data_IF_116077323019
#
_entry.id   IF_116077323019
#
_cell.length_a   1.000
_cell.length_b   1.000
_cell.length_c   1.000
_cell.angle_alpha   90.00
_cell.angle_beta   90.00
_cell.angle_gamma   90.00
#
_symmetry.space_group_name_H-M   'P 1'
#
loop_
_entity.id
_entity.type
_entity.pdbx_description
1 polymer ?
#
# COMPACT_ATOMS: atom_id res chain seq x y z
N UNK A 1 20.53 3.34 20.85
CA UNK A 1 19.27 4.41 20.02
C UNK A 1 18.31 4.49 20.36
N UNK A 2 17.80 5.71 20.71
CA UNK A 2 17.04 6.36 21.17
C UNK A 2 15.64 6.18 20.28
N UNK A 3 14.39 5.34 20.50
CA UNK A 3 13.10 5.38 19.79
C UNK A 3 12.46 6.00 18.74
N UNK A 4 13.25 7.46 19.32
CA UNK A 4 13.00 8.41 17.81
C UNK A 4 14.02 8.58 16.74
N UNK A 5 15.00 8.32 17.05
CA UNK A 5 16.09 7.79 15.78
C UNK A 5 15.81 6.77 14.87
N UNK A 6 14.74 5.64 15.43
CA UNK A 6 14.68 4.33 14.56
C UNK A 6 13.56 4.93 13.94
N UNK A 7 12.51 5.79 14.35
CA UNK A 7 11.50 5.67 13.46
C UNK A 7 11.80 6.74 12.55
N UNK A 8 12.99 7.60 12.73
CA UNK A 8 13.64 8.67 11.85
C UNK A 8 14.13 8.11 10.75
N UNK A 9 14.99 6.94 10.94
CA UNK A 9 15.46 6.17 10.15
C UNK A 9 15.01 5.49 9.32
N UNK A 10 13.91 5.03 9.52
CA UNK A 10 12.99 3.79 8.94
C UNK A 10 12.09 4.99 8.23
N UNK A 11 11.28 6.20 8.43
CA UNK A 11 11.05 6.68 7.65
C UNK A 11 11.57 7.45 6.35
N UNK A 12 12.87 7.60 6.59
CA UNK A 12 13.78 8.37 5.25
C UNK A 12 14.42 7.08 4.41
N UNK A 13 14.93 5.70 4.75
CA UNK A 13 15.00 4.80 4.23
C UNK A 13 13.90 3.96 3.72
N UNK A 14 12.87 4.06 3.61
CA UNK A 14 10.91 3.49 3.04
C UNK A 14 11.14 4.80 1.79
N UNK A 15 10.92 6.16 2.42
CA UNK A 15 10.87 6.77 1.17
C UNK A 15 12.21 7.18 -0.23
N UNK A 16 13.41 6.86 0.75
CA UNK A 16 14.46 6.12 -0.69
C UNK A 16 14.71 5.40 -1.19
N UNK A 17 13.85 3.96 -0.64
CA UNK A 17 13.51 2.69 -1.48
C UNK A 17 12.32 2.94 -2.14
N UNK A 18 11.44 3.51 -1.89
CA UNK A 18 10.66 3.89 -3.02
C UNK A 18 10.71 4.57 -4.02
N UNK A 19 11.35 6.09 -3.75
CA UNK A 19 12.14 6.70 -5.07
C UNK A 19 12.76 5.68 -5.17
N UNK A 20 13.68 5.45 -5.34
CA UNK A 20 14.90 4.55 -5.80
C UNK A 20 14.30 3.48 -6.94
N UNK A 21 13.58 3.09 -6.36
CA UNK A 21 12.29 1.95 -7.23
C UNK A 21 11.61 2.78 -8.43
N UNK A 22 10.99 3.57 -7.43
CA UNK A 22 10.23 4.48 -8.69
C UNK A 22 11.08 5.30 -9.92
N UNK A 23 11.98 5.13 -9.62
CA UNK A 23 13.28 5.47 -10.59
C UNK A 23 13.52 4.25 -11.43
N UNK A 24 13.48 3.36 -10.84
CA UNK A 24 13.92 1.80 -11.45
C UNK A 24 13.12 2.11 -12.55
N UNK A 25 11.88 1.73 -12.20
CA UNK A 25 10.34 1.88 -13.08
C UNK A 25 9.73 2.63 -14.17
N UNK A 26 10.89 3.92 -14.26
CA UNK A 26 10.71 5.35 -14.70
C UNK A 26 9.29 5.78 -14.35
N UNK A 27 8.96 6.03 -13.43
CA UNK A 27 7.79 6.47 -13.07
C UNK A 27 8.21 8.41 -13.32
N UNK A 28 6.87 9.02 -13.70
CA UNK A 28 7.03 10.57 -13.83
C UNK A 28 7.84 11.56 -13.20
N UNK A 29 8.90 12.60 -12.99
CA UNK A 29 9.34 13.07 -12.09
C UNK A 29 8.21 13.91 -10.65
N UNK A 30 7.05 14.45 -11.45
CA UNK A 30 6.60 15.04 -10.77
C UNK A 30 5.76 14.18 -9.64
N UNK A 31 5.89 12.81 -9.69
CA UNK A 31 5.23 11.59 -9.06
C UNK A 31 5.99 11.15 -8.24
N UNK A 32 7.43 10.99 -8.28
CA UNK A 32 8.38 10.97 -7.43
C UNK A 32 7.71 10.89 -5.87
N UNK A 33 8.20 12.24 -5.12
CA UNK A 33 8.33 12.41 -4.32
C UNK A 33 6.93 12.33 -3.28
N UNK A 34 5.46 12.04 -4.22
CA UNK A 34 4.19 11.66 -3.68
C UNK A 34 4.44 10.13 -3.67
N UNK A 35 4.75 9.34 -4.50
CA UNK A 35 5.01 7.89 -4.40
C UNK A 35 5.80 7.43 -3.01
N UNK A 36 7.28 8.53 -2.95
CA UNK A 36 8.03 8.30 -1.78
C UNK A 36 7.31 8.59 -0.22
N UNK A 37 6.59 9.58 -0.55
CA UNK A 37 5.82 9.68 0.90
C UNK A 37 4.40 8.29 0.83
N UNK A 38 3.75 8.36 -0.03
CA UNK A 38 2.93 6.65 -0.53
C UNK A 38 3.29 5.62 0.39
N UNK A 39 4.83 5.07 -0.08
CA UNK A 39 6.16 4.29 0.65
C UNK A 39 6.14 4.52 2.37
N UNK A 40 6.86 5.57 2.58
CA UNK A 40 6.75 5.90 3.97
C UNK A 40 5.67 5.91 4.77
N UNK A 41 4.27 6.55 4.22
CA UNK A 41 3.16 6.32 5.06
C UNK A 41 2.72 4.80 5.21
N UNK A 42 3.02 3.48 4.20
CA UNK A 42 2.71 2.38 4.33
C UNK A 42 3.57 1.74 4.87
N UNK A 43 4.95 1.83 5.53
CA UNK A 43 5.80 2.15 6.22
C UNK A 43 5.75 1.75 7.53
N UNK A 44 5.47 2.90 8.07
CA UNK A 44 4.81 3.64 8.96
C UNK A 44 3.80 2.76 9.81
N UNK A 45 2.87 2.72 9.02
CA UNK A 45 2.04 2.49 9.24
C UNK A 45 2.15 0.73 10.14
N UNK A 46 2.90 -0.04 8.96
CA UNK A 46 3.77 -1.62 9.34
C UNK A 46 4.27 -1.68 10.29
N UNK A 47 4.95 -0.50 10.50
CA UNK A 47 6.21 -0.73 11.86
C UNK A 47 4.89 -0.53 13.35
N UNK A 48 4.11 0.74 12.88
CA UNK A 48 3.04 1.08 13.94
C UNK A 48 2.53 -0.17 14.52
N UNK A 49 1.75 -0.95 13.66
CA UNK A 49 0.98 -1.96 13.85
C UNK A 49 2.03 -3.52 14.74
N UNK A 50 3.22 -3.21 14.00
CA UNK A 50 4.34 -4.29 14.78
C UNK A 50 4.81 -3.76 16.05
N UNK A 51 4.60 -2.81 16.51
CA UNK A 51 5.17 -1.89 17.56
C UNK A 51 3.81 -1.94 18.85
N UNK A 52 2.66 -2.47 18.29
CA UNK A 52 2.05 -2.49 19.12
C UNK A 52 0.93 -4.23 19.72
N UNK A 53 2.23 -4.79 18.75
CA UNK A 53 2.08 -6.27 18.90
C UNK A 53 0.86 -7.04 17.73
N UNK A 54 0.35 -6.02 17.10
CA UNK A 54 -0.50 -6.74 15.74
C UNK A 54 -0.19 -7.66 15.21
N UNK A 55 1.37 -8.29 14.97
CA UNK A 55 2.00 -8.85 14.55
C UNK A 55 2.32 -8.82 12.61
N UNK A 56 3.51 -9.12 12.21
CA UNK A 56 3.62 -9.00 11.03
C UNK A 56 3.20 -9.23 9.75
N UNK A 57 1.91 -10.14 9.65
CA UNK A 57 0.88 -9.93 8.97
C UNK A 57 -0.31 -9.35 8.82
N UNK A 58 -0.24 -9.15 9.94
CA UNK A 58 -1.86 -7.95 10.50
C UNK A 58 -0.90 -6.60 10.01
N UNK A 59 0.58 -6.46 10.51
CA UNK A 59 0.76 -5.21 9.94
C UNK A 59 1.17 -4.92 8.09
N UNK A 60 1.06 -6.05 7.99
CA UNK A 60 1.54 -6.00 6.45
C UNK A 60 -0.01 -5.70 5.64
N UNK A 61 -0.85 -6.28 6.36
CA UNK A 61 -1.95 -5.88 5.17
C UNK A 61 -2.78 -4.30 5.78
N UNK A 62 -2.36 -4.32 6.73
CA UNK A 62 -2.74 -2.29 7.14
C UNK A 62 -1.72 -1.50 6.40
N UNK A 63 -0.31 -1.96 6.18
CA UNK A 63 0.72 -1.40 5.50
C UNK A 63 -0.22 -1.01 3.84
N UNK A 64 -0.58 -2.16 3.65
CA UNK A 64 -0.63 -2.76 2.09
C UNK A 64 -2.49 -1.73 1.78
N UNK A 65 -2.98 -1.83 2.93
CA UNK A 65 -4.63 -1.00 2.77
C UNK A 65 -3.68 0.26 2.69
N UNK A 66 -2.86 0.97 3.17
CA UNK A 66 -2.33 2.03 3.44
C UNK A 66 -1.60 2.63 2.37
N UNK A 67 -1.12 1.80 1.25
CA UNK A 67 -0.94 1.87 -0.21
C UNK A 67 -1.74 2.33 -1.09
N UNK A 68 -3.06 1.48 -0.88
CA UNK A 68 -4.27 1.30 -1.93
C UNK A 68 -4.91 2.81 -1.44
N UNK A 69 -5.20 3.36 -0.12
CA UNK A 69 -5.62 4.68 0.19
C UNK A 69 -4.66 5.67 -0.38
N UNK A 70 -3.51 5.65 -0.08
CA UNK A 70 -2.55 6.96 -0.55
C UNK A 70 -2.73 7.23 -2.06
N UNK A 71 -2.60 5.67 -2.61
CA UNK A 71 -2.41 5.94 -4.52
C UNK A 71 -3.94 6.21 -4.80
N UNK A 72 -5.17 6.56 -4.39
CA UNK A 72 -6.18 6.96 -4.69
C UNK A 72 -6.22 8.61 -4.41
N UNK A 73 -5.56 8.76 -3.51
CA UNK A 73 -5.92 10.15 -3.00
C UNK A 73 -4.94 10.61 -3.88
N UNK A 74 -3.47 10.65 -4.03
CA UNK A 74 -2.82 10.69 -5.06
C UNK A 74 -3.06 11.27 -6.17
N UNK A 75 -3.24 10.14 -6.79
CA UNK A 75 -3.99 9.98 -8.53
C UNK A 75 -5.06 10.62 -8.40
N UNK A 76 -5.66 11.53 -7.37
CA UNK A 76 -6.75 12.59 -7.74
C UNK A 76 -5.81 13.76 -7.83
N UNK A 77 -5.02 14.02 -6.79
CA UNK A 77 -4.46 14.97 -6.93
C UNK A 77 -3.40 15.25 -7.76
N UNK A 78 -2.53 14.33 -8.17
CA UNK A 78 -1.33 14.40 -9.73
C UNK A 78 -2.21 13.78 -10.74
N UNK A 79 -3.63 13.59 -11.26
CA UNK A 79 -4.22 13.58 -12.33
C UNK A 79 -3.45 12.17 -12.75
N UNK A 80 -2.96 11.25 -12.07
CA UNK A 80 -2.37 10.39 -12.69
C UNK A 80 -2.90 8.53 -12.78
N UNK A 81 -2.56 7.86 -13.25
CA UNK A 81 -3.35 6.19 -12.72
C UNK A 81 -2.20 6.18 -11.55
N UNK A 82 -3.77 5.39 -10.23
CA UNK A 82 -3.22 5.04 -9.00
C UNK A 82 -1.85 4.33 -9.03
N UNK A 83 -2.13 3.29 -10.04
CA UNK A 83 -1.10 2.25 -10.12
C UNK A 83 0.83 3.06 -10.48
N UNK A 84 0.72 4.19 -10.75
CA UNK A 84 2.00 4.54 -10.14
C UNK A 84 2.51 5.54 -9.21
N UNK A 85 1.55 5.16 -8.59
CA UNK A 85 1.71 5.61 -6.96
C UNK A 85 1.68 4.00 -6.03
N UNK A 86 1.27 2.74 -6.51
CA UNK A 86 0.89 1.80 -5.60
C UNK A 86 2.24 0.69 -5.51
N UNK A 87 2.96 0.71 -6.88
CA UNK A 87 3.31 -0.30 -7.00
C UNK A 87 5.17 0.26 -6.56
N UNK A 88 5.53 1.56 -6.50
CA UNK A 88 6.68 1.82 -5.86
C UNK A 88 6.60 1.86 -4.02
N UNK A 89 5.38 2.20 -3.72
CA UNK A 89 5.01 2.59 -2.32
C UNK A 89 4.97 1.06 -1.68
N UNK A 90 4.17 -0.17 -2.28
CA UNK A 90 4.15 -1.53 -1.84
C UNK A 90 5.87 -2.13 -1.75
N UNK A 91 7.22 -1.41 -2.51
CA UNK A 91 8.19 -1.56 -2.32
C UNK A 91 8.83 -2.14 -0.57
N UNK A 92 9.01 -1.26 0.12
CA UNK A 92 9.16 -1.81 1.14
C UNK A 92 8.33 -2.82 2.16
N UNK A 93 7.61 -2.70 2.17
CA UNK A 93 6.49 -3.64 2.46
C UNK A 93 6.74 -5.02 1.92
N UNK A 94 7.58 -5.54 0.83
CA UNK A 94 7.63 -6.93 0.49
C UNK A 94 8.89 -7.75 1.53
N UNK A 95 8.49 -8.79 1.94
CA UNK A 95 9.19 -9.69 2.64
C UNK A 95 10.11 -10.20 1.86
N UNK A 96 11.08 -9.81 1.03
CA UNK A 96 12.16 -9.98 0.22
C UNK A 96 13.29 -10.95 1.06
N UNK A 97 13.44 -10.14 2.07
CA UNK A 97 14.84 -11.14 2.99
C UNK A 97 14.31 -12.12 3.75
N UNK A 98 13.58 -12.31 3.98
CA UNK A 98 12.33 -13.53 4.44
C UNK A 98 12.26 -14.52 3.45
N UNK A 99 11.75 -14.17 2.36
CA UNK A 99 11.63 -15.32 0.79
C UNK A 99 13.10 -15.81 0.79
N UNK A 100 14.45 -14.49 0.71
CA UNK A 100 15.38 -15.07 0.53
C UNK A 100 15.93 -16.19 1.46
N UNK A 101 15.67 -15.88 2.74
CA UNK A 101 16.11 -16.55 4.00
C UNK A 101 14.91 -18.19 3.74
N UNK A 102 14.51 -18.38 3.10
CA UNK A 102 13.18 -19.28 3.01
C UNK A 102 13.74 -20.10 1.66
N UNK A 103 14.22 -19.78 1.08
CA UNK A 103 15.11 -20.34 -0.32
C UNK A 103 16.41 -20.92 -0.15
N UNK A 104 17.23 -20.07 0.72
CA UNK A 104 18.58 -20.16 1.38
C UNK A 104 18.39 -21.22 2.47
N UNK A 105 17.36 -21.14 3.38
CA UNK A 105 17.82 -22.74 4.07
C UNK A 105 16.69 -23.95 3.77
N UNK A 106 16.13 -23.77 2.38
CA UNK A 106 15.81 -24.99 1.38
C UNK A 106 16.81 -25.70 1.06
N UNK A 107 17.95 -24.83 0.29
CA UNK A 107 19.04 -25.08 -0.31
C UNK A 107 20.04 -25.62 0.51
N UNK A 108 20.10 -25.10 1.87
CA UNK A 108 20.96 -26.17 2.97
C UNK A 108 20.56 -27.48 3.58
N UNK A 109 19.35 -27.39 2.98
CA UNK A 109 18.51 -28.74 3.49
C UNK A 109 17.83 -28.43 5.02
N UNK A 110 17.64 -27.65 5.19
CA UNK A 110 16.87 -27.07 6.29
C UNK A 110 15.48 -27.03 6.19
N UNK A 111 14.73 -28.01 5.73
CA UNK A 111 13.31 -28.14 5.37
C UNK A 111 12.24 -27.64 6.50
N UNK A 112 12.88 -27.53 8.15
CA UNK A 112 12.15 -27.68 9.13
C UNK A 112 11.73 -25.88 8.50
N UNK A 113 12.94 -25.27 8.69
CA UNK A 113 12.89 -23.42 8.89
C UNK A 113 13.00 -22.90 7.07
N UNK A 114 12.92 -24.02 6.40
CA UNK A 114 12.27 -23.58 5.01
C UNK A 114 11.17 -23.43 4.98
N UNK A 115 10.13 -24.44 5.80
CA UNK A 115 8.68 -24.25 5.12
C UNK A 115 7.86 -23.03 6.56
N UNK A 116 8.42 -23.14 7.54
CA UNK A 116 8.07 -21.73 7.96
C UNK A 116 8.16 -20.43 7.88
N UNK A 117 9.39 -20.14 6.85
CA UNK A 117 9.81 -19.13 6.58
C UNK A 117 8.60 -18.83 5.09
N UNK A 118 8.52 -19.96 4.46
CA UNK A 118 7.72 -20.08 3.27
C UNK A 118 6.29 -19.80 3.61
N UNK A 119 5.98 -20.46 4.38
CA UNK A 119 4.50 -20.26 4.95
C UNK A 119 4.28 -18.58 5.46
N UNK A 120 5.44 -18.16 6.21
CA UNK A 120 5.06 -16.82 6.78
C UNK A 120 5.19 -15.79 5.74
N UNK A 121 5.83 -15.66 4.30
CA UNK A 121 5.87 -15.31 3.48
C UNK A 121 4.65 -15.27 2.34
N UNK A 122 4.17 -16.76 2.47
CA UNK A 122 2.82 -16.46 1.81
C UNK A 122 1.81 -16.11 2.14
N UNK A 123 1.71 -16.03 4.00
CA UNK A 123 0.83 -15.02 4.41
C UNK A 123 0.74 -14.05 4.66
N UNK A 124 1.90 -13.08 4.54
CA UNK A 124 2.17 -12.06 4.38
C UNK A 124 1.88 -11.50 2.52
N UNK A 125 2.36 -12.08 2.03
CA UNK A 125 1.48 -11.80 0.56
C UNK A 125 0.00 -12.03 0.19
N UNK A 126 -0.58 -12.83 1.25
CA UNK A 126 -1.79 -13.20 0.85
C UNK A 126 -2.63 -12.02 1.98
N UNK A 127 -2.02 -11.54 2.75
CA UNK A 127 -2.05 -10.29 3.74
C UNK A 127 -1.78 -8.84 3.13
N UNK A 128 -1.10 -8.44 2.24
CA UNK A 128 -1.16 -7.50 1.37
C UNK A 128 -1.88 -7.93 0.27
N UNK A 129 -2.62 -8.82 -0.38
CA UNK A 129 -3.26 -8.86 -1.53
C UNK A 129 -4.88 -8.33 -0.66
N UNK A 130 -5.04 -8.93 0.33
CA UNK A 130 -6.52 -8.35 1.14
C UNK A 130 -6.61 -7.07 1.29
N UNK A 131 -5.44 -6.65 1.53
CA UNK A 131 -5.01 -5.29 2.23
C UNK A 131 -5.67 -4.23 1.18
N UNK A 132 -5.11 -4.86 0.36
CA UNK A 132 -4.93 -3.62 -1.00
C UNK A 132 -5.93 -4.10 -1.66
N UNK A 133 -6.22 -4.77 -2.03
CA UNK A 133 -8.42 -5.26 -2.63
C UNK A 133 -9.05 -4.17 -1.73
N UNK A 134 -8.95 -4.61 -0.04
CA UNK A 134 -10.14 -3.59 0.26
C UNK A 134 -10.43 -2.30 0.38
N UNK A 135 -8.79 -1.88 -0.12
CA UNK A 135 -8.65 -0.41 -0.30
C UNK A 135 -9.06 0.09 -1.69
N UNK A 136 -9.10 -0.89 -2.62
CA UNK A 136 -9.95 -0.57 -4.33
C UNK A 136 -11.04 -0.94 -3.98
N UNK A 137 -11.89 -1.75 -3.34
CA UNK A 137 -12.66 -2.05 -3.22
C UNK A 137 -14.25 -0.60 -2.70
N UNK A 138 -12.93 0.18 -1.44
CA UNK A 138 -13.38 1.06 -0.98
C UNK A 138 -13.83 2.20 -2.03
N UNK A 139 -12.82 2.58 -2.82
CA UNK A 139 -12.23 3.39 -3.93
C UNK A 139 -13.97 3.20 -4.95
N UNK A 140 -13.77 2.46 -5.33
CA UNK A 140 -15.25 1.76 -6.47
C UNK A 140 -16.37 2.27 -5.31
N UNK A 141 -16.56 1.89 -4.45
CA UNK A 141 -18.09 2.23 -3.66
C UNK A 141 -18.07 3.56 -3.41
N UNK A 142 -16.98 4.34 -3.22
CA UNK A 142 -17.23 6.26 -2.66
C UNK A 142 -17.43 6.11 -4.39
N UNK A 143 -16.66 6.19 -4.93
CA UNK A 143 -16.93 6.71 -6.92
C UNK A 143 -18.60 6.44 -7.04
N UNK A 144 -19.25 4.84 -6.84
CA UNK A 144 -20.39 4.69 -7.16
C UNK A 144 -21.17 5.46 -6.47
N UNK A 145 -20.93 5.01 -5.16
CA UNK A 145 -21.77 6.50 -4.60
C UNK A 145 -21.50 7.80 -4.53
N UNK A 146 -21.05 8.26 -5.16
CA UNK A 146 -20.65 9.70 -5.65
C UNK A 146 -21.56 9.92 -7.11
N UNK A 147 -21.32 8.89 -7.96
CA UNK A 147 -22.42 8.95 -9.18
C UNK A 147 -23.69 8.95 -9.07
N UNK A 148 -23.87 7.93 -7.89
CA UNK A 148 -25.93 7.84 -7.45
C UNK A 148 -26.22 9.09 -7.28
N UNK A 149 -25.63 9.82 -6.98
CA UNK A 149 -26.28 11.27 -5.74
C UNK A 149 -26.01 12.18 -6.93
N UNK A 150 -25.04 12.20 -7.73
CA UNK A 150 -25.22 13.53 -8.59
C UNK A 150 -26.17 13.18 -10.02
N UNK A 151 -26.43 11.47 -10.20
CA UNK A 151 -27.96 11.08 -10.82
C UNK A 151 -29.02 11.54 -10.19
N UNK A 152 -29.18 11.38 -8.76
CA UNK A 152 -30.32 11.81 -8.30
C UNK A 152 -30.35 13.23 -7.89
N UNK A 153 -30.02 14.21 -8.09
CA UNK A 153 -29.88 15.67 -8.03
C UNK A 153 -29.89 15.91 -9.70
N UNK A 154 -29.58 15.49 -10.65
CA UNK A 154 -30.11 15.54 -11.94
C UNK A 154 -31.65 15.25 -12.22
N UNK A 155 -31.73 13.95 -11.57
CA UNK A 155 -33.48 13.89 -11.71
C UNK A 155 -34.36 14.87 -11.37
N UNK A 156 -34.01 15.39 -10.08
CA UNK A 156 -35.05 16.46 -9.26
C UNK A 156 -34.73 17.44 -10.23
N UNK A 157 -33.46 17.58 -10.58
CA UNK A 157 -33.55 19.53 -11.87
C UNK A 157 -34.47 19.35 -12.77
N UNK A 158 -34.49 18.10 -13.44
CA UNK A 158 -35.23 17.73 -14.71
C UNK A 158 -36.69 17.96 -14.42
N UNK A 159 -36.71 17.20 -13.20
CA UNK A 159 -38.49 17.49 -12.83
C UNK A 159 -38.66 18.49 -12.62
N UNK A 160 -37.94 18.78 -11.94
CA UNK A 160 -38.75 21.19 -11.47
C UNK A 160 -38.65 21.18 -12.68
N UNK A 161 -38.16 21.16 -13.78
CA UNK A 161 -38.01 22.44 -15.08
C UNK A 161 -39.25 21.65 -15.88
N UNK A 162 -39.91 20.15 -15.67
CA UNK A 162 -40.85 20.11 -16.15
C UNK A 162 -42.09 20.83 -15.72
N UNK A 163 -42.36 21.13 -14.75
CA UNK A 163 -43.30 21.48 -13.85
C UNK A 163 -43.15 23.20 -13.64
N UNK A 164 -42.46 23.90 -14.56
CA UNK A 164 -42.42 25.31 -14.07
C UNK A 164 -42.93 25.66 -16.00
#
# INVERSE_FOLDING_TARGET
MKFWEHFFIQALFSYGSTIGFAICINVPRRALNVAGLAGMASWLTYVGAVMIHVGRVMGSLLGAFIVGVCGIVFARIKHMPVIVFNIPAMVPLVPGATAYQAIRCLALGQLNKAMKLTVLVGMIAGAMAVGFMIAQVVSELSKWLWQRDLEWRRRHEHEKSKSA
#
